data_IF_477957479957
#
_entry.id   IF_477957479957
#
_cell.length_a   1.000
_cell.length_b   1.000
_cell.length_c   1.000
_cell.angle_alpha   90.00
_cell.angle_beta   90.00
_cell.angle_gamma   90.00
#
_symmetry.space_group_name_H-M   'P 1'
#
loop_
_entity.id
_entity.type
_entity.pdbx_description
1 polymer ?
#
# COMPACT_ATOMS: atom_id res chain seq x y z
N UNK A 1 27.51 2.11 -12.24
CA UNK A 1 26.36 2.25 -12.39
C UNK A 1 25.34 2.28 -11.19
N UNK A 2 24.08 3.18 -11.33
CA UNK A 2 23.34 3.59 -10.58
C UNK A 2 21.90 3.93 -10.77
N UNK A 3 21.50 2.92 -9.90
CA UNK A 3 19.98 2.86 -10.26
C UNK A 3 19.39 4.20 -9.71
N UNK A 4 18.22 4.22 -10.67
CA UNK A 4 17.74 5.71 -11.27
C UNK A 4 16.05 5.55 -10.52
N UNK A 5 15.37 4.88 -10.51
CA UNK A 5 14.08 4.42 -9.74
C UNK A 5 13.47 2.98 -9.62
N UNK A 6 12.38 2.80 -9.51
CA UNK A 6 11.41 1.63 -9.68
C UNK A 6 10.87 1.55 -10.93
N UNK A 7 10.54 0.58 -11.47
CA UNK A 7 8.99 0.92 -12.68
C UNK A 7 8.11 0.03 -12.43
N UNK A 8 8.14 -0.85 -12.07
CA UNK A 8 6.94 -1.61 -11.23
C UNK A 8 7.10 -2.13 -9.97
N UNK A 9 6.19 -3.26 -9.48
CA UNK A 9 6.23 -3.72 -8.91
C UNK A 9 4.97 -4.88 -8.77
N UNK A 10 5.80 -6.11 -8.91
CA UNK A 10 5.06 -7.74 -9.09
C UNK A 10 4.44 -9.03 -8.04
N UNK A 11 3.30 -8.86 -7.74
CA UNK A 11 2.43 -9.81 -7.00
C UNK A 11 1.93 -10.60 -7.74
N UNK A 12 1.74 -11.67 -7.15
CA UNK A 12 1.06 -12.97 -7.24
C UNK A 12 -0.47 -12.56 -6.97
N UNK A 13 -1.51 -13.19 -7.75
CA UNK A 13 -2.89 -12.64 -7.97
C UNK A 13 -3.88 -14.20 -7.85
N UNK A 14 -4.16 -14.96 -7.15
CA UNK A 14 -4.80 -16.21 -7.22
C UNK A 14 -5.83 -15.99 -8.04
N UNK A 15 -6.72 -14.90 -8.83
CA UNK A 15 -7.70 -14.79 -9.43
C UNK A 15 -7.45 -13.46 -9.84
N UNK A 16 -7.29 -13.09 -10.89
CA UNK A 16 -6.66 -11.82 -11.42
C UNK A 16 -8.24 -11.20 -12.21
N UNK A 17 -9.42 -11.13 -12.18
CA UNK A 17 -10.37 -10.31 -11.98
C UNK A 17 -10.93 -9.97 -10.75
N UNK A 18 -10.53 -10.64 -9.76
CA UNK A 18 -11.11 -10.45 -8.28
C UNK A 18 -9.81 -9.10 -7.76
N UNK A 19 -8.60 -9.67 -8.01
CA UNK A 19 -7.60 -8.43 -7.61
C UNK A 19 -7.73 -7.43 -8.43
N UNK A 20 -7.74 -7.21 -9.72
CA UNK A 20 -8.26 -6.30 -10.75
C UNK A 20 -9.12 -5.24 -9.96
N UNK A 21 -10.47 -5.84 -9.38
CA UNK A 21 -11.88 -5.44 -9.14
C UNK A 21 -11.34 -4.37 -7.64
N UNK A 22 -10.46 -5.35 -6.43
CA UNK A 22 -9.62 -4.93 -5.62
C UNK A 22 -8.94 -3.28 -5.69
N UNK A 23 -8.24 -3.40 -6.42
CA UNK A 23 -7.26 -2.33 -6.85
C UNK A 23 -8.33 -1.15 -7.43
N UNK A 24 -9.35 -1.46 -8.14
CA UNK A 24 -9.27 -0.52 -8.97
C UNK A 24 -10.54 0.47 -7.91
N UNK A 25 -11.55 -0.52 -7.22
CA UNK A 25 -12.13 -0.30 -5.74
C UNK A 25 -11.67 0.86 -4.71
N UNK A 26 -10.81 -0.03 -4.13
CA UNK A 26 -10.02 0.66 -2.69
C UNK A 26 -8.95 1.96 -3.43
N UNK A 27 -8.62 1.43 -4.43
CA UNK A 27 -7.38 2.42 -5.01
C UNK A 27 -7.53 3.26 -6.47
N UNK A 28 -8.57 3.01 -6.52
CA UNK A 28 -8.57 3.98 -8.10
C UNK A 28 -7.94 3.81 -9.60
N UNK A 29 -7.03 2.42 -9.54
CA UNK A 29 -6.12 1.87 -10.48
C UNK A 29 -7.08 1.70 -11.35
N UNK A 30 -6.23 2.19 -12.77
CA UNK A 30 -6.40 2.00 -14.13
C UNK A 30 -6.03 1.00 -14.71
N UNK A 31 -6.46 0.02 -15.18
CA UNK A 31 -5.51 -1.65 -16.27
C UNK A 31 -5.13 -0.62 -17.06
N UNK A 32 -4.17 -0.94 -17.66
CA UNK A 32 -3.08 -0.71 -18.69
C UNK A 32 -2.76 -1.80 -19.60
N UNK A 33 -2.63 -1.60 -21.04
CA UNK A 33 -1.94 -2.99 -21.60
C UNK A 33 -1.14 -3.88 -21.21
N UNK A 34 -0.86 -4.65 -21.11
CA UNK A 34 0.30 -6.55 -21.11
C UNK A 34 0.85 -6.54 -22.22
N UNK A 35 1.99 -7.05 -22.34
CA UNK A 35 2.57 -7.65 -23.62
C UNK A 35 1.65 -9.53 -23.57
N UNK A 36 2.05 -10.30 -24.37
CA UNK A 36 1.58 -10.98 -24.84
C UNK A 36 2.34 -12.34 -24.06
N UNK A 37 2.42 -12.84 -22.70
CA UNK A 37 3.33 -13.07 -21.86
C UNK A 37 2.23 -14.37 -22.19
N UNK A 38 3.67 -15.81 -21.88
CA UNK A 38 3.31 -17.49 -22.03
C UNK A 38 2.17 -17.62 -20.46
N UNK A 39 2.25 -16.78 -19.70
CA UNK A 39 1.58 -16.77 -18.58
C UNK A 39 0.24 -15.67 -17.99
N UNK A 40 -0.79 -15.79 -17.92
CA UNK A 40 -2.17 -14.59 -17.48
C UNK A 40 -0.84 -13.93 -16.55
N UNK A 41 -1.27 -12.48 -17.25
CA UNK A 41 -0.93 -11.41 -16.38
C UNK A 41 -1.89 -10.19 -16.66
N UNK A 42 -2.00 -9.19 -15.73
CA UNK A 42 -2.51 -7.90 -15.69
C UNK A 42 -1.51 -6.93 -15.28
N UNK A 43 -1.68 -5.65 -16.05
CA UNK A 43 -0.94 -4.60 -15.84
C UNK A 43 -1.77 -3.43 -15.05
N UNK A 44 -1.76 -2.82 -13.89
CA UNK A 44 -2.49 -1.47 -13.49
C UNK A 44 -1.62 -0.57 -13.55
N UNK A 45 -2.14 1.33 -13.69
CA UNK A 45 -0.99 1.83 -13.46
C UNK A 45 -1.45 2.52 -11.72
N UNK A 46 -0.57 2.93 -11.12
CA UNK A 46 0.01 2.86 -10.22
C UNK A 46 0.75 4.77 -10.16
N UNK A 47 -0.12 5.80 -9.97
CA UNK A 47 0.74 6.66 -10.29
C UNK A 47 1.48 7.04 -11.41
N UNK A 48 2.59 7.30 -11.56
CA UNK A 48 3.76 6.42 -12.42
C UNK A 48 4.59 5.31 -12.82
N UNK A 49 4.14 4.63 -11.61
CA UNK A 49 4.30 3.54 -11.75
C UNK A 49 3.53 2.17 -12.18
N UNK A 50 3.60 1.09 -12.22
CA UNK A 50 2.77 0.28 -12.77
C UNK A 50 3.04 -0.76 -11.32
N UNK A 51 1.78 -1.88 -11.13
CA UNK A 51 1.48 -3.12 -10.37
C UNK A 51 1.13 -4.03 -11.38
N UNK A 52 1.94 -5.07 -11.49
CA UNK A 52 1.88 -6.12 -12.47
C UNK A 52 1.27 -7.41 -11.25
N UNK A 53 -0.02 -7.98 -11.97
CA UNK A 53 -0.44 -8.94 -11.39
C UNK A 53 -0.52 -10.52 -12.04
N UNK A 54 0.58 -11.15 -11.65
CA UNK A 54 0.60 -12.68 -12.03
C UNK A 54 -0.01 -13.65 -11.43
N UNK A 55 -0.51 -14.19 -12.18
CA UNK A 55 -1.52 -15.38 -12.01
C UNK A 55 -0.84 -16.73 -11.40
N UNK A 56 -0.90 -16.95 -9.82
CA UNK A 56 -0.11 -17.73 -9.10
C UNK A 56 -1.31 -18.44 -7.98
N UNK A 57 -1.11 -19.51 -7.68
CA UNK A 57 -1.04 -20.04 -6.27
C UNK A 57 -0.20 -19.96 -5.31
N UNK A 58 1.33 -19.21 -5.59
CA UNK A 58 1.97 -18.60 -4.86
C UNK A 58 1.20 -17.46 -3.45
N UNK A 59 1.79 -17.84 -2.39
CA UNK A 59 1.62 -16.65 -1.43
C UNK A 59 2.66 -16.06 -1.51
N UNK A 60 2.59 -14.95 -0.95
CA UNK A 60 3.66 -14.22 -0.72
C UNK A 60 4.10 -13.78 1.36
N UNK A 61 5.89 -14.25 1.18
CA UNK A 61 6.29 -14.62 2.49
C UNK A 61 5.93 -13.13 3.42
N UNK A 62 5.92 -13.60 4.31
CA UNK A 62 5.34 -12.45 5.85
C UNK A 62 5.82 -11.61 6.01
N UNK A 63 5.30 -10.28 5.71
CA UNK A 63 5.50 -8.63 5.67
C UNK A 63 6.51 -8.38 4.78
N UNK A 64 6.29 -9.12 3.37
CA UNK A 64 6.64 -8.58 2.12
C UNK A 64 5.00 -7.63 1.83
N UNK A 65 5.31 -6.53 1.50
CA UNK A 65 4.42 -5.35 1.16
C UNK A 65 5.11 -4.72 0.36
N UNK A 66 4.23 -3.59 -0.52
CA UNK A 66 4.36 -2.69 -0.75
C UNK A 66 3.62 -1.29 -0.28
N UNK A 67 3.84 -0.26 -0.84
CA UNK A 67 3.27 0.77 -0.30
C UNK A 67 3.11 2.04 -1.04
N UNK A 68 1.72 2.44 -0.87
CA UNK A 68 0.93 3.71 -2.01
C UNK A 68 0.62 4.84 -0.99
N UNK A 69 0.80 5.99 -1.10
CA UNK A 69 0.65 7.15 -1.30
C UNK A 69 -0.65 7.49 -1.82
N UNK A 70 -1.85 7.79 -0.92
CA UNK A 70 -3.27 8.03 -1.41
C UNK A 70 -3.54 9.84 -1.44
N UNK A 71 -4.37 10.19 -2.54
CA UNK A 71 -4.99 11.55 -2.12
C UNK A 71 -6.18 11.90 -1.23
N UNK A 72 -6.90 10.78 -1.08
CA UNK A 72 -7.53 10.60 0.02
C UNK A 72 -7.63 9.39 0.99
N UNK A 73 -6.86 9.80 2.26
CA UNK A 73 -6.76 8.77 2.94
C UNK A 73 -8.17 8.44 4.16
N UNK A 74 -8.93 9.40 4.34
CA UNK A 74 -10.22 8.92 4.94
C UNK A 74 -10.99 8.10 4.09
N UNK A 75 -11.12 8.49 2.98
CA UNK A 75 -11.97 7.45 1.91
C UNK A 75 -11.42 6.12 1.94
N UNK A 76 -10.05 5.55 1.84
CA UNK A 76 -9.43 4.90 1.86
C UNK A 76 -9.43 3.86 3.14
N UNK A 77 -9.26 4.40 4.46
CA UNK A 77 -9.24 4.58 5.60
C UNK A 77 -11.19 3.64 5.28
N UNK A 78 -11.86 4.43 5.03
CA UNK A 78 -13.12 3.71 5.69
C UNK A 78 -13.79 2.49 4.48
N UNK A 79 -12.93 2.86 3.04
CA UNK A 79 -13.65 1.87 2.33
C UNK A 79 -12.96 0.29 2.79
N UNK A 80 -11.83 0.81 3.52
CA UNK A 80 -10.69 -1.20 3.84
C UNK A 80 -11.96 -1.77 5.15
N UNK A 81 -12.58 -0.54 5.79
CA UNK A 81 -13.61 -1.26 7.01
C UNK A 81 -14.51 -1.47 6.13
N UNK A 82 -15.43 -0.99 5.43
CA UNK A 82 -16.49 -1.71 4.47
C UNK A 82 -15.91 -2.93 3.81
N UNK A 83 -14.93 -3.19 3.10
CA UNK A 83 -14.48 -4.39 2.40
C UNK A 83 -14.02 -5.04 3.59
N UNK A 84 -13.77 -5.16 4.64
CA UNK A 84 -13.55 -6.06 5.95
C UNK A 84 -11.91 -6.57 5.62
N UNK A 85 -11.27 -5.65 4.54
CA UNK A 85 -9.78 -6.03 4.53
C UNK A 85 -8.50 -5.74 5.64
N UNK A 86 -8.74 -5.39 6.08
CA UNK A 86 -8.35 -4.83 7.58
C UNK A 86 -7.61 -5.97 8.47
N UNK A 87 -6.48 -6.62 8.87
CA UNK A 87 -5.56 -7.34 9.47
C UNK A 87 -6.60 -7.33 11.11
N UNK A 88 -7.16 -8.39 11.19
CA UNK A 88 -7.49 -8.46 12.50
C UNK A 88 -6.54 -8.90 13.98
N UNK A 89 -5.21 -9.00 13.85
CA UNK A 89 -4.47 -9.81 14.58
C UNK A 89 -2.85 -8.68 14.71
N UNK A 90 -2.30 -8.92 15.70
CA UNK A 90 -0.87 -8.68 15.36
C UNK A 90 -0.47 -6.83 14.89
N UNK A 91 0.82 -6.55 14.55
CA UNK A 91 1.92 -5.40 14.39
C UNK A 91 0.81 -4.65 13.37
N UNK A 92 0.26 -5.45 12.01
CA UNK A 92 -0.32 -4.64 10.87
C UNK A 92 -1.73 -4.53 10.85
N UNK A 93 -2.19 -5.00 12.17
CA UNK A 93 -3.84 -4.77 12.67
C UNK A 93 -3.59 -2.85 13.37
N UNK A 94 -3.02 -2.58 13.51
CA UNK A 94 -3.11 -1.34 13.91
C UNK A 94 -2.51 -0.35 13.16
N UNK A 95 -2.81 0.79 13.31
CA UNK A 95 -2.32 2.45 12.66
C UNK A 95 -0.90 2.63 13.17
N UNK A 96 -0.27 2.84 12.44
CA UNK A 96 1.59 4.16 13.40
C UNK A 96 1.64 5.38 12.69
N UNK A 97 1.86 5.83 13.02
CA UNK A 97 2.50 7.56 13.27
C UNK A 97 3.80 7.07 12.91
N UNK A 98 4.73 7.45 12.34
CA UNK A 98 6.32 7.92 11.73
C UNK A 98 6.85 8.94 12.53
N UNK A 99 8.15 8.62 13.01
CA UNK A 99 8.82 10.13 13.04
C UNK A 99 8.78 11.86 12.85
N UNK A 100 8.55 11.45 11.41
CA UNK A 100 8.20 12.23 10.56
C UNK A 100 6.91 12.87 10.20
N UNK A 101 5.47 12.24 11.08
CA UNK A 101 4.33 12.61 10.91
C UNK A 101 3.84 11.85 9.79
N UNK A 102 4.47 10.81 9.20
CA UNK A 102 3.69 10.43 8.15
C UNK A 102 2.87 9.16 9.11
N UNK A 103 1.74 8.30 8.22
CA UNK A 103 0.82 7.76 9.11
C UNK A 103 0.78 6.44 7.50
N UNK A 104 0.22 4.92 8.55
CA UNK A 104 0.71 4.15 7.94
C UNK A 104 -0.76 3.26 8.46
N UNK A 105 -1.45 2.37 6.97
CA UNK A 105 -2.81 2.08 7.21
C UNK A 105 -1.92 0.37 6.63
N UNK A 106 -2.75 -1.02 7.10
CA UNK A 106 -2.56 -1.88 6.69
C UNK A 106 -3.72 -2.49 6.22
N UNK A 107 -3.73 -3.12 4.35
CA UNK A 107 -5.03 -4.30 4.25
C UNK A 107 -3.88 -5.41 3.46
N UNK A 108 -5.15 -6.09 3.50
CA UNK A 108 -4.60 -7.37 2.78
C UNK A 108 -5.60 -7.65 1.17
N UNK A 109 -4.68 -7.92 -0.36
CA UNK A 109 -5.97 -8.11 -1.04
C UNK A 109 -6.26 -9.32 -0.90
N UNK A 110 -7.25 -9.87 -2.35
CA UNK A 110 -7.93 -11.24 -2.42
C UNK A 110 -7.56 -12.00 -2.12
N UNK A 111 -5.70 -12.21 -2.61
CA UNK A 111 -4.60 -13.53 -2.72
C UNK A 111 -4.03 -13.13 -1.36
N UNK A 112 -4.08 -12.41 -0.44
CA UNK A 112 -3.24 -12.33 1.20
C UNK A 112 -2.06 -11.26 0.78
N UNK A 113 -2.30 -11.14 -0.14
CA UNK A 113 -0.67 -9.69 -0.57
C UNK A 113 -0.78 -8.36 0.30
N UNK A 114 0.23 -7.93 1.39
CA UNK A 114 0.30 -6.85 2.13
C UNK A 114 0.20 -5.73 1.46
N UNK A 115 -0.89 -4.51 1.49
CA UNK A 115 -0.72 -3.40 1.06
C UNK A 115 -0.31 -2.39 2.13
N UNK A 116 0.21 -1.54 1.92
CA UNK A 116 0.86 -0.77 3.11
C UNK A 116 -0.07 1.07 2.17
N UNK A 117 -0.57 1.57 3.03
CA UNK A 117 -1.41 2.52 2.55
C UNK A 117 -0.70 3.62 3.52
N UNK A 118 -0.34 4.99 3.00
CA UNK A 118 0.85 6.10 3.87
C UNK A 118 -0.30 7.29 3.41
N UNK A 119 -0.28 7.99 4.33
CA UNK A 119 -0.43 9.02 4.10
C UNK A 119 0.66 10.43 5.44
N UNK A 120 1.39 11.29 4.03
CA UNK A 120 2.29 12.35 4.68
C UNK A 120 2.45 13.14 5.94
N UNK A 121 1.16 13.22 6.94
CA UNK A 121 1.01 14.22 7.83
C UNK A 121 -0.49 13.91 8.65
N UNK A 122 -0.07 13.41 9.64
CA UNK A 122 -1.58 13.04 10.91
C UNK A 122 -1.56 14.16 11.13
N UNK A 123 -1.26 15.55 10.99
CA UNK A 123 -2.32 16.64 11.57
C UNK A 123 -3.29 17.12 10.43
N UNK A 124 -2.90 16.45 9.12
CA UNK A 124 -3.86 16.76 8.30
C UNK A 124 -5.14 15.72 8.44
N UNK A 125 -4.95 14.58 8.96
CA UNK A 125 -6.21 13.82 9.03
C UNK A 125 -7.43 14.26 9.96
N UNK A 126 -8.78 14.00 9.03
CA UNK A 126 -9.88 14.01 9.89
C UNK A 126 -10.27 13.37 10.59
N UNK A 127 -10.22 13.50 11.99
CA UNK A 127 -9.92 12.73 13.35
C UNK A 127 -11.12 12.09 13.60
N UNK A 128 -12.47 12.88 13.04
CA UNK A 128 -14.05 12.29 13.12
C UNK A 128 -14.51 11.51 12.56
N UNK A 129 -13.40 11.21 11.19
CA UNK A 129 -13.43 9.83 10.46
C UNK A 129 -12.58 8.77 11.03
N UNK A 130 -11.15 9.17 10.45
CA UNK A 130 -10.63 7.78 11.30
C UNK A 130 -10.40 7.99 13.03
N UNK A 131 -11.21 7.04 13.50
CA UNK A 131 -11.26 7.30 14.90
C UNK A 131 -10.34 6.31 15.28
N UNK A 132 -10.27 5.19 15.01
CA UNK A 132 -9.38 4.07 15.43
C UNK A 132 -7.83 5.47 16.15
N UNK A 133 -7.72 4.51 16.91
CA UNK A 133 -6.28 5.32 17.83
C UNK A 133 -5.01 4.74 16.54
N UNK A 134 -4.05 5.35 16.27
CA UNK A 134 -3.12 5.30 15.87
C UNK A 134 -1.72 5.43 17.08
N UNK A 135 -0.74 4.38 16.69
CA UNK A 135 0.41 3.74 18.02
C UNK A 135 1.63 4.79 17.41
N UNK A 136 2.39 6.00 18.06
CA UNK A 136 3.53 6.10 17.70
C UNK A 136 4.46 5.20 17.59
N UNK A 137 5.21 5.09 16.38
CA UNK A 137 6.72 4.21 16.15
C UNK A 137 7.60 5.55 16.84
N UNK A 138 8.29 4.59 18.19
CA UNK A 138 9.43 5.60 19.07
C UNK A 138 10.42 5.70 17.88
N UNK A 139 11.17 7.09 18.21
CA UNK A 139 12.51 7.45 17.70
C UNK A 139 13.52 7.93 18.83
N UNK A 140 14.13 6.25 19.29
CA UNK A 140 14.85 5.98 20.17
C UNK A 140 16.37 6.86 20.11
N UNK A 141 16.40 7.20 19.16
CA UNK A 141 17.74 7.54 18.56
C UNK A 141 18.20 8.91 17.65
N UNK A 142 18.82 10.18 17.61
CA UNK A 142 18.93 10.85 16.78
C UNK A 142 18.85 10.76 15.37
N UNK A 143 19.45 9.42 14.89
CA UNK A 143 19.28 8.79 13.36
C UNK A 143 17.87 8.82 13.41
N UNK A 144 16.88 7.53 14.09
CA UNK A 144 16.10 7.16 14.13
C UNK A 144 14.63 8.70 13.83
N UNK A 145 14.92 9.74 14.92
CA UNK A 145 14.25 11.23 14.25
C UNK A 145 14.39 11.54 13.57
N UNK A 146 15.45 11.02 12.50
CA UNK A 146 15.55 11.82 11.42
C UNK A 146 14.50 10.76 10.26
N UNK A 147 14.29 9.78 10.40
CA UNK A 147 14.24 9.13 9.54
C UNK A 147 12.54 9.55 8.53
N UNK A 148 12.51 9.66 7.46
CA UNK A 148 11.30 9.83 6.68
C UNK A 148 10.92 8.63 5.98
N UNK A 149 9.95 8.72 5.71
CA UNK A 149 9.21 7.73 4.91
C UNK A 149 9.05 8.56 2.68
N UNK A 150 8.94 9.86 3.30
CA UNK A 150 9.04 10.74 2.11
C UNK A 150 10.56 11.32 1.53
N UNK A 151 11.22 10.75 0.95
CA UNK A 151 12.23 10.90 0.32
C UNK A 151 12.41 12.48 -0.60
N UNK A 152 13.23 13.18 -0.15
CA UNK A 152 13.70 14.17 -1.55
C UNK A 152 13.41 13.51 -3.04
N UNK A 153 12.59 14.15 -3.74
CA UNK A 153 12.81 13.89 -4.90
C UNK A 153 13.93 14.35 -5.79
N UNK A 154 15.24 13.56 -6.29
CA UNK A 154 16.38 13.87 -7.15
C UNK A 154 16.03 14.71 -8.16
N UNK A 155 16.76 16.01 -8.42
CA UNK A 155 16.06 16.64 -9.76
C UNK A 155 16.96 16.13 -10.48
#
# INVERSE_FOLDING_TARGET
>A
MKTTGFTHVSINAHDLDESIRFYQELFGMEEVPAPDFPFPVRWLRAGDLQLHLVESEDTAPGAHHFALEVDDFEAAYQRAQELGVRFESGYFSYMYELPDGAVQLYVYDPSGNMVEVNWPDITTLDRSVVTEEIHEVAAETEEAAKATLYLPRQG
#
